data_IF_724932725808
#
_entry.id   IF_724932725808
#
_cell.length_a   1.000
_cell.length_b   1.000
_cell.length_c   1.000
_cell.angle_alpha   90.00
_cell.angle_beta   90.00
_cell.angle_gamma   90.00
#
_symmetry.space_group_name_H-M   'P 1'
#
loop_
_entity.id
_entity.type
_entity.pdbx_description
1 polymer ?
#
# COMPACT_ATOMS: atom_id res chain seq x y z
N UNK A 1 -16.25 -41.73 2.17
CA UNK A 1 -16.52 -40.28 1.97
C UNK A 1 -16.10 -38.87 2.54
N UNK A 2 -14.69 -39.46 3.30
CA UNK A 2 -13.97 -38.21 3.84
C UNK A 2 -13.08 -37.22 3.23
N UNK A 3 -12.29 -38.38 2.10
CA UNK A 3 -11.40 -37.85 1.09
C UNK A 3 -11.76 -37.15 -0.23
N UNK A 4 -13.11 -36.94 -0.35
CA UNK A 4 -14.07 -36.22 -1.68
C UNK A 4 -13.71 -34.57 -1.08
N UNK A 5 -14.07 -34.30 0.12
CA UNK A 5 -13.97 -32.70 0.19
C UNK A 5 -12.67 -32.14 0.52
N UNK A 6 -11.81 -32.96 0.73
CA UNK A 6 -10.18 -32.61 0.66
C UNK A 6 -10.04 -32.19 -0.65
N UNK A 7 -10.42 -32.23 -1.55
CA UNK A 7 -10.11 -32.08 -2.98
C UNK A 7 -10.20 -30.79 -3.62
N UNK A 8 -11.56 -30.56 -2.63
CA UNK A 8 -12.36 -28.64 -3.08
C UNK A 8 -11.54 -27.70 -2.71
N UNK A 9 -11.08 -28.25 -0.76
CA UNK A 9 -10.15 -27.34 -0.34
C UNK A 9 -8.93 -27.08 -1.27
N UNK A 10 -8.41 -27.37 -1.85
CA UNK A 10 -7.14 -27.40 -3.04
C UNK A 10 -7.25 -27.12 -3.92
N UNK A 11 -8.46 -26.89 -4.84
CA UNK A 11 -8.16 -26.55 -6.27
C UNK A 11 -8.96 -25.02 -6.49
N UNK A 12 -8.95 -24.26 -4.84
CA UNK A 12 -9.91 -22.88 -5.38
C UNK A 12 -8.71 -21.88 -4.89
N UNK A 13 -7.35 -22.34 -4.54
CA UNK A 13 -6.68 -21.44 -4.32
C UNK A 13 -5.33 -20.63 -5.67
N UNK A 14 -5.44 -21.34 -6.65
CA UNK A 14 -4.40 -20.69 -7.88
C UNK A 14 -5.59 -19.50 -8.54
N UNK A 15 -5.94 -18.87 -8.75
CA UNK A 15 -6.24 -17.92 -9.17
C UNK A 15 -5.02 -17.14 -9.12
N UNK A 16 -3.86 -17.76 -10.42
CA UNK A 16 -2.86 -17.27 -10.45
C UNK A 16 -3.39 -15.56 -11.43
N UNK A 17 -3.33 -14.40 -10.76
CA UNK A 17 -3.79 -13.23 -11.72
C UNK A 17 -2.43 -12.99 -12.22
N UNK A 18 -2.82 -13.09 -13.86
CA UNK A 18 -1.89 -13.09 -14.71
C UNK A 18 -1.29 -11.66 -14.60
N UNK A 19 -0.23 -10.82 -14.11
CA UNK A 19 -0.01 -9.56 -13.70
C UNK A 19 -0.15 -9.11 -15.63
N UNK A 20 -0.80 -8.56 -16.13
CA UNK A 20 -0.45 -7.32 -17.55
C UNK A 20 0.61 -6.61 -17.14
N UNK A 21 2.18 -7.15 -17.61
CA UNK A 21 3.00 -6.19 -17.72
C UNK A 21 2.57 -5.57 -18.87
N UNK A 22 2.10 -4.21 -18.99
CA UNK A 22 2.27 -2.87 -19.89
C UNK A 22 3.38 -2.59 -19.98
N UNK A 23 4.35 -3.20 -21.24
CA UNK A 23 5.54 -2.81 -22.18
C UNK A 23 5.58 -1.21 -21.96
N UNK A 24 6.54 0.14 -21.62
CA UNK A 24 6.49 0.64 -20.99
C UNK A 24 5.63 2.04 -21.66
N UNK A 25 5.31 2.73 -20.49
CA UNK A 25 4.35 4.17 -20.91
C UNK A 25 5.02 4.87 -22.32
N UNK A 26 4.42 4.89 -23.59
CA UNK A 26 4.54 6.05 -24.52
C UNK A 26 5.16 7.42 -23.99
N UNK A 27 6.38 7.53 -23.86
CA UNK A 27 6.52 9.30 -23.04
C UNK A 27 6.17 9.61 -22.07
N UNK A 28 6.46 11.13 -21.92
CA UNK A 28 6.18 12.02 -20.97
C UNK A 28 4.82 12.56 -22.58
N UNK A 29 3.73 13.28 -21.42
CA UNK A 29 2.45 14.05 -21.84
C UNK A 29 2.24 15.32 -20.97
N UNK A 30 2.27 16.42 -21.49
CA UNK A 30 1.00 17.13 -20.51
C UNK A 30 -0.11 16.86 -20.26
N UNK A 31 -0.01 17.51 -18.77
CA UNK A 31 -1.35 16.91 -18.00
C UNK A 31 -0.50 15.77 -16.73
N UNK A 32 0.65 15.00 -17.50
CA UNK A 32 1.18 13.63 -16.60
C UNK A 32 0.92 14.65 -14.90
N UNK A 33 0.83 13.63 -14.54
CA UNK A 33 1.20 13.78 -12.82
C UNK A 33 2.58 13.36 -12.55
N UNK A 34 3.78 14.36 -12.21
CA UNK A 34 5.33 13.42 -12.18
C UNK A 34 5.56 13.77 -10.41
N UNK A 35 6.80 12.96 -10.48
CA UNK A 35 7.59 13.28 -9.22
C UNK A 35 8.75 13.45 -9.63
N UNK A 36 9.49 14.69 -9.84
CA UNK A 36 10.97 15.13 -10.69
C UNK A 36 11.83 14.91 -9.01
N UNK A 37 12.60 14.63 -9.08
CA UNK A 37 14.23 14.63 -8.60
C UNK A 37 15.44 15.13 -9.13
N UNK A 38 15.74 16.56 -8.51
CA UNK A 38 16.22 17.41 -9.16
C UNK A 38 17.21 17.82 -8.23
N UNK A 39 18.41 17.43 -7.70
CA UNK A 39 18.94 17.65 -6.47
C UNK A 39 19.69 19.16 -6.38
N UNK A 40 19.87 19.90 -7.77
CA UNK A 40 20.54 20.84 -8.27
C UNK A 40 19.48 21.83 -8.17
N UNK A 41 18.30 21.70 -8.10
CA UNK A 41 17.52 22.76 -8.07
C UNK A 41 16.71 22.64 -6.32
N UNK A 42 15.86 21.28 -6.29
CA UNK A 42 15.51 20.94 -5.45
C UNK A 42 15.79 19.73 -4.33
N UNK A 43 16.45 20.13 -3.68
CA UNK A 43 17.11 18.72 -1.93
C UNK A 43 15.25 18.11 -1.42
N UNK A 44 14.72 17.78 -2.30
CA UNK A 44 13.09 17.21 -1.91
C UNK A 44 12.47 16.65 -3.52
N UNK A 45 12.29 15.89 -3.19
CA UNK A 45 11.12 15.01 -4.16
C UNK A 45 10.04 16.15 -5.00
N UNK A 46 10.02 16.98 -5.65
CA UNK A 46 8.93 17.62 -6.31
C UNK A 46 7.96 16.84 -6.98
N UNK A 47 6.40 17.18 -6.33
CA UNK A 47 5.44 16.25 -7.18
C UNK A 47 4.24 17.31 -7.75
N UNK A 48 3.94 17.44 -8.91
CA UNK A 48 3.49 18.43 -9.12
C UNK A 48 2.59 17.36 -10.85
N UNK A 49 2.30 18.52 -11.48
CA UNK A 49 1.51 18.07 -13.13
C UNK A 49 2.00 18.97 -14.00
N UNK A 50 2.63 18.22 -15.62
CA UNK A 50 3.23 18.75 -16.63
C UNK A 50 1.98 19.54 -17.22
N UNK A 51 2.83 20.80 -17.29
CA UNK A 51 2.11 22.13 -18.33
C UNK A 51 2.47 21.76 -19.55
N UNK A 52 3.46 21.78 -19.76
CA UNK A 52 4.68 21.90 -21.28
C UNK A 52 6.01 20.89 -21.33
N UNK A 53 6.70 20.46 -22.01
CA UNK A 53 7.67 20.13 -22.28
C UNK A 53 8.24 20.57 -23.43
N UNK A 54 9.63 21.30 -23.27
CA UNK A 54 10.35 21.95 -24.36
C UNK A 54 11.25 20.96 -24.99
N UNK A 55 12.37 20.56 -25.71
CA UNK A 55 13.53 20.44 -25.72
C UNK A 55 14.53 20.03 -24.79
N UNK A 56 14.22 20.75 -23.66
CA UNK A 56 15.61 21.06 -22.81
C UNK A 56 14.88 21.13 -21.72
N UNK A 57 13.71 21.00 -21.31
CA UNK A 57 13.24 21.77 -20.17
C UNK A 57 11.87 20.63 -20.09
N UNK A 58 11.63 20.80 -18.90
CA UNK A 58 10.45 20.52 -18.44
C UNK A 58 9.29 21.76 -17.16
N UNK A 59 8.43 22.00 -17.67
CA UNK A 59 7.78 23.04 -16.56
C UNK A 59 6.70 22.30 -16.05
N UNK A 60 6.71 22.24 -14.40
CA UNK A 60 5.54 21.32 -13.53
C UNK A 60 4.89 22.34 -12.98
N UNK A 61 3.39 22.18 -13.55
CA UNK A 61 2.87 23.24 -11.93
C UNK A 61 2.74 22.47 -10.96
N UNK A 62 2.68 23.18 -9.48
CA UNK A 62 2.29 22.42 -8.30
C UNK A 62 1.64 23.89 -7.32
N UNK A 63 0.91 23.20 -6.54
CA UNK A 63 -0.05 23.60 -6.28
C UNK A 63 0.21 25.44 -5.53
N UNK A 64 1.55 25.62 -5.25
CA UNK A 64 2.49 26.90 -4.89
C UNK A 64 2.64 27.64 -6.04
N UNK A 65 2.96 26.53 -7.25
CA UNK A 65 3.41 27.71 -8.52
C UNK A 65 3.70 26.80 -9.87
N UNK A 66 4.58 27.95 -10.75
CA UNK A 66 5.51 26.90 -11.75
C UNK A 66 6.78 26.72 -11.58
N UNK A 67 7.31 25.66 -11.59
CA UNK A 67 8.81 25.06 -11.29
C UNK A 67 9.45 24.69 -12.88
N UNK A 68 10.16 25.53 -13.29
CA UNK A 68 11.12 24.88 -14.65
C UNK A 68 12.27 24.00 -13.78
N UNK A 69 12.28 22.80 -14.95
CA UNK A 69 13.15 21.60 -14.27
C UNK A 69 14.18 21.69 -15.67
N UNK A 70 15.47 22.33 -16.12
CA UNK A 70 16.61 21.75 -17.16
C UNK A 70 16.54 20.02 -16.86
N UNK A 71 16.27 19.04 -18.06
CA UNK A 71 16.72 18.31 -18.49
C UNK A 71 17.93 17.04 -17.51
N UNK A 72 19.20 18.01 -18.00
CA UNK A 72 20.34 17.91 -17.43
C UNK A 72 20.15 18.16 -15.90
N UNK A 73 19.27 18.45 -15.21
CA UNK A 73 19.44 18.46 -13.82
C UNK A 73 18.53 17.56 -12.71
N UNK A 74 17.52 16.82 -14.06
CA UNK A 74 16.74 15.56 -13.18
C UNK A 74 17.37 14.80 -13.24
N UNK A 75 17.77 14.07 -11.83
CA UNK A 75 18.42 12.71 -11.75
C UNK A 75 17.41 11.70 -11.89
N UNK A 76 16.22 11.78 -11.18
CA UNK A 76 14.84 11.07 -11.49
C UNK A 76 13.59 11.49 -12.23
N UNK A 77 13.14 10.99 -13.17
CA UNK A 77 11.54 11.79 -13.11
C UNK A 77 10.64 10.62 -13.14
N UNK A 78 9.80 10.36 -12.18
CA UNK A 78 8.37 9.08 -12.14
C UNK A 78 7.13 10.04 -12.41
N UNK A 79 6.11 9.10 -12.84
CA UNK A 79 5.14 9.61 -13.71
C UNK A 79 3.96 8.82 -12.60
N UNK A 80 3.24 8.76 -12.37
CA UNK A 80 1.97 8.98 -11.57
C UNK A 80 1.19 7.64 -12.44
N UNK A 81 0.95 6.43 -12.60
CA UNK A 81 0.52 5.45 -13.40
C UNK A 81 -1.20 5.40 -12.77
N UNK A 82 -1.31 5.75 -11.52
CA UNK A 82 -2.45 5.55 -10.62
C UNK A 82 -1.75 6.12 -9.41
N UNK A 83 -3.21 7.09 -8.84
CA UNK A 83 -3.60 7.35 -7.41
C UNK A 83 -5.06 7.17 -7.26
N UNK A 84 -4.97 6.09 -6.05
CA UNK A 84 -6.24 5.63 -5.66
C UNK A 84 -6.28 5.25 -3.86
N UNK A 85 -7.84 5.91 -3.35
CA UNK A 85 -7.95 5.46 -2.44
C UNK A 85 -8.29 3.94 -2.46
N UNK A 86 -8.09 3.46 -0.99
CA UNK A 86 -8.84 2.03 -1.04
C UNK A 86 -9.70 1.58 0.78
N UNK A 87 -10.65 2.87 0.51
CA UNK A 87 -12.05 2.56 1.91
C UNK A 87 -12.38 1.50 2.25
N UNK A 88 -12.61 0.71 1.32
CA UNK A 88 -12.65 -1.04 1.31
C UNK A 88 -12.30 -1.82 1.98
N UNK A 89 -10.71 -1.56 1.59
CA UNK A 89 -9.65 -2.14 1.94
C UNK A 89 -9.51 -2.20 3.52
N UNK A 90 -9.74 -0.68 3.90
CA UNK A 90 -9.54 -0.16 5.02
C UNK A 90 -10.37 -0.54 6.08
N UNK A 91 -11.68 -0.97 5.81
CA UNK A 91 -12.80 -1.33 6.40
C UNK A 91 -12.67 -2.53 6.26
N UNK A 92 -12.53 -3.40 5.86
CA UNK A 92 -12.29 -4.59 5.57
C UNK A 92 -11.22 -5.43 6.77
N UNK A 93 -9.90 -4.35 6.97
CA UNK A 93 -8.63 -5.16 7.71
C UNK A 93 -9.36 -4.47 9.32
N UNK A 94 -9.89 -3.14 9.34
CA UNK A 94 -10.02 -2.83 10.61
C UNK A 94 -11.27 -3.56 11.53
N UNK A 95 -12.11 -4.17 10.67
CA UNK A 95 -13.20 -4.78 10.82
C UNK A 95 -12.78 -6.28 11.72
N UNK A 96 -11.85 -6.42 10.88
CA UNK A 96 -11.59 -8.30 10.83
C UNK A 96 -10.07 -7.97 12.58
N UNK A 97 -9.34 -7.05 12.30
CA UNK A 97 -8.52 -6.74 13.57
C UNK A 97 -9.53 -6.80 14.75
N UNK A 98 -9.77 -5.50 14.98
CA UNK A 98 -10.71 -5.37 16.38
C UNK A 98 -11.84 -6.09 16.63
N UNK A 99 -12.78 -6.67 15.44
CA UNK A 99 -13.60 -7.70 15.58
C UNK A 99 -12.95 -9.13 16.50
N UNK A 100 -11.90 -9.24 15.34
CA UNK A 100 -11.44 -10.83 16.03
C UNK A 100 -10.67 -10.00 17.70
N UNK A 101 -10.02 -8.95 17.82
CA UNK A 101 -9.55 -9.02 19.14
C UNK A 101 -10.74 -9.00 20.28
N UNK A 102 -11.90 -7.80 19.73
CA UNK A 102 -13.21 -7.79 20.71
C UNK A 102 -13.66 -9.14 21.18
N UNK A 103 -14.12 -10.07 20.13
CA UNK A 103 -14.66 -11.28 20.37
C UNK A 103 -13.44 -11.79 21.32
N UNK A 104 -12.28 -12.47 20.94
CA UNK A 104 -11.71 -12.57 22.26
C UNK A 104 -11.45 -12.74 23.24
N UNK A 105 -11.49 -11.06 23.32
CA UNK A 105 -11.90 -10.39 24.86
C UNK A 105 -13.02 -10.76 25.28
N UNK A 106 -14.28 -10.98 24.43
CA UNK A 106 -15.28 -10.92 24.98
C UNK A 106 -15.41 -12.90 25.48
N UNK A 107 -14.64 -13.43 24.51
CA UNK A 107 -15.02 -15.13 24.99
C UNK A 107 -14.08 -15.20 26.30
N UNK A 108 -13.13 -14.68 26.09
CA UNK A 108 -12.34 -14.99 27.66
C UNK A 108 -12.72 -14.31 29.14
N UNK A 109 -13.74 -13.29 29.12
CA UNK A 109 -14.30 -12.51 29.94
C UNK A 109 -15.58 -13.32 29.91
N UNK A 110 -15.87 -14.39 28.96
CA UNK A 110 -17.15 -15.08 29.38
C UNK A 110 -17.36 -15.66 31.07
N UNK A 111 -18.38 -15.45 31.58
CA UNK A 111 -19.13 -15.93 32.74
C UNK A 111 -20.45 -16.58 32.50
N UNK A 112 -20.73 -17.68 32.72
CA UNK A 112 -22.54 -18.02 32.82
C UNK A 112 -23.12 -17.12 33.60
N UNK A 113 -23.90 -16.90 33.14
CA UNK A 113 -24.98 -15.78 33.83
C UNK A 113 -26.06 -17.15 34.90
N UNK A 114 -26.09 -16.82 36.18
CA UNK A 114 -27.23 -17.33 37.26
C UNK A 114 -28.34 -16.40 36.98
N UNK A 115 -29.57 -16.66 36.05
CA UNK A 115 -30.94 -15.87 36.48
C UNK A 115 -31.49 -15.66 38.10
N UNK A 116 -31.50 -14.53 38.27
CA UNK A 116 -32.12 -13.85 39.86
C UNK A 116 -33.90 -13.88 39.33
N UNK A 117 -33.96 -12.71 38.20
CA UNK A 117 -34.93 -12.22 37.76
C UNK A 117 -35.19 -12.82 36.09
N UNK A 118 -36.83 -12.62 35.78
CA UNK A 118 -37.10 -13.31 34.25
C UNK A 118 -36.24 -12.83 33.29
N UNK A 119 -35.75 -11.10 33.61
CA UNK A 119 -35.14 -10.48 32.03
C UNK A 119 -33.27 -10.90 32.65
N UNK A 120 -32.77 -10.87 33.33
CA UNK A 120 -31.65 -10.99 34.05
C UNK A 120 -30.45 -11.38 33.08
N UNK A 121 -30.60 -12.71 32.28
CA UNK A 121 -29.73 -12.86 31.26
C UNK A 121 -30.27 -12.85 29.98
N UNK A 122 -31.22 -11.77 29.54
CA UNK A 122 -31.84 -11.86 28.65
C UNK A 122 -30.84 -11.85 27.14
N UNK A 123 -30.14 -10.66 27.80
CA UNK A 123 -29.02 -10.42 26.71
C UNK A 123 -27.40 -10.98 27.03
N UNK A 124 -27.51 -12.06 27.76
CA UNK A 124 -26.67 -12.77 28.19
C UNK A 124 -26.12 -13.99 27.20
N UNK A 125 -24.44 -13.83 26.39
CA UNK A 125 -24.54 -14.98 25.79
C UNK A 125 -24.65 -16.38 26.70
N UNK A 126 -25.33 -17.59 25.62
CA UNK A 126 -25.58 -18.81 25.89
C UNK A 126 -23.93 -19.66 26.02
N UNK A 127 -23.07 -19.29 25.28
CA UNK A 127 -21.76 -19.54 25.20
C UNK A 127 -20.88 -19.21 24.45
N UNK A 128 -19.77 -19.28 25.22
CA UNK A 128 -18.35 -18.55 24.47
C UNK A 128 -18.62 -18.42 22.95
N UNK A 129 -18.94 -18.97 22.24
CA UNK A 129 -18.66 -18.45 20.69
C UNK A 129 -20.06 -17.38 20.75
N UNK A 130 -21.13 -17.53 20.91
CA UNK A 130 -22.08 -16.16 20.80
C UNK A 130 -21.22 -15.29 21.49
N UNK A 131 -20.39 -14.68 22.58
CA UNK A 131 -19.75 -14.03 23.56
C UNK A 131 -18.82 -13.71 22.35
N UNK A 132 -18.02 -14.13 22.00
CA UNK A 132 -16.79 -14.34 20.67
C UNK A 132 -17.62 -13.28 19.60
N UNK A 133 -18.45 -13.62 19.14
CA UNK A 133 -19.62 -13.52 18.13
C UNK A 133 -20.24 -12.03 18.21
N UNK A 134 -20.65 -11.78 19.41
CA UNK A 134 -21.63 -10.29 19.87
C UNK A 134 -20.24 -8.94 20.03
N UNK A 135 -18.86 -9.70 20.81
CA UNK A 135 -17.69 -9.16 20.85
C UNK A 135 -16.78 -8.80 19.19
N UNK A 136 -17.17 -9.72 18.82
CA UNK A 136 -16.55 -9.57 17.50
C UNK A 136 -17.42 -8.37 16.47
N UNK A 137 -18.85 -8.67 16.13
CA UNK A 137 -19.72 -7.98 15.54
C UNK A 137 -19.40 -6.00 16.20
N UNK A 138 -19.56 -6.21 17.30
CA UNK A 138 -19.80 -4.73 17.79
C UNK A 138 -18.25 -3.98 18.35
N UNK A 139 -17.01 -4.52 18.20
CA UNK A 139 -15.55 -4.57 17.74
C UNK A 139 -15.19 -4.43 16.30
N UNK A 140 -16.08 -5.21 15.32
CA UNK A 140 -15.52 -4.77 13.96
C UNK A 140 -16.29 -3.89 13.44
N UNK A 141 -17.65 -3.89 13.80
CA UNK A 141 -17.97 -2.15 13.68
C UNK A 141 -17.12 -0.82 13.76
N UNK A 142 -16.84 -0.94 15.41
CA UNK A 142 -16.11 0.03 15.07
C UNK A 142 -14.54 0.14 14.31
N UNK A 143 -14.15 -0.82 14.44
CA UNK A 143 -12.80 -1.32 13.85
C UNK A 143 -12.94 -0.59 11.99
N UNK A 144 -14.24 -1.48 11.83
CA UNK A 144 -14.37 -1.14 10.47
C UNK A 144 -14.63 0.17 10.01
N UNK A 145 -15.43 1.44 10.71
CA UNK A 145 -15.55 2.73 10.93
C UNK A 145 -14.24 3.17 11.36
N UNK A 146 -13.12 3.14 11.89
CA UNK A 146 -12.10 3.89 11.99
C UNK A 146 -10.89 3.07 10.72
N UNK A 147 -10.97 2.18 10.32
CA UNK A 147 -10.58 1.54 9.33
C UNK A 147 -11.09 2.05 7.78
N UNK A 148 -12.40 2.38 7.54
CA UNK A 148 -12.32 3.10 6.29
C UNK A 148 -12.46 4.70 6.94
N UNK A 149 -12.02 5.46 7.43
CA UNK A 149 -11.91 6.46 7.69
C UNK A 149 -10.43 6.66 7.41
N UNK A 150 -9.40 5.61 7.65
CA UNK A 150 -8.14 5.38 7.44
C UNK A 150 -7.67 5.12 5.83
N UNK A 151 -8.46 4.06 6.05
CA UNK A 151 -8.78 3.95 4.29
C UNK A 151 -8.61 4.95 2.98
N UNK A 152 -9.56 5.46 3.45
CA UNK A 152 -9.99 6.96 2.73
C UNK A 152 -9.51 8.26 2.90
N UNK A 153 -8.82 8.24 4.02
CA UNK A 153 -7.40 9.43 3.90
C UNK A 153 -6.44 8.63 3.20
N UNK A 154 -5.38 7.73 3.20
CA UNK A 154 -4.32 7.16 2.89
C UNK A 154 -4.64 7.02 1.35
N UNK A 155 -3.77 7.76 0.32
CA UNK A 155 -3.76 7.41 -0.96
C UNK A 155 -2.75 6.24 -1.40
N UNK A 156 -2.74 5.50 -2.20
CA UNK A 156 -1.96 4.17 -3.06
C UNK A 156 -1.29 4.99 -4.28
N UNK A 157 -0.38 5.92 -4.52
CA UNK A 157 0.31 6.03 -5.34
C UNK A 157 1.42 4.99 -5.97
N UNK A 158 1.03 4.83 -7.70
CA UNK A 158 1.98 3.71 -8.38
C UNK A 158 3.00 4.89 -8.99
N UNK A 159 4.09 4.94 -8.95
CA UNK A 159 4.91 5.43 -9.74
C UNK A 159 5.75 4.55 -10.65
N UNK A 160 5.75 5.46 -11.40
CA UNK A 160 6.80 4.27 -12.66
C UNK A 160 7.71 5.10 -13.15
N UNK A 161 9.13 4.44 -13.50
CA UNK A 161 10.19 5.58 -13.98
C UNK A 161 10.28 5.46 -15.54
N UNK A 162 10.09 6.96 -15.67
CA UNK A 162 10.43 7.13 -17.07
C UNK A 162 12.23 7.12 -17.77
N UNK A 163 12.66 7.18 -18.60
CA UNK A 163 14.02 7.01 -18.88
C UNK A 163 13.54 8.28 -19.50
N UNK A 164 14.90 9.65 -18.90
CA UNK A 164 14.86 10.82 -19.83
C UNK A 164 15.84 10.40 -20.82
N UNK A 165 15.75 10.00 -22.46
CA UNK A 165 16.77 9.71 -23.36
C UNK A 165 17.93 10.61 -23.26
N UNK A 166 18.79 11.17 -22.37
CA UNK A 166 19.75 11.92 -22.56
C UNK A 166 20.71 10.73 -21.66
N UNK A 167 21.48 10.01 -22.92
CA UNK A 167 22.63 9.52 -22.20
C UNK A 167 22.86 8.97 -20.80
N UNK A 168 21.69 7.99 -20.57
CA UNK A 168 22.28 7.58 -19.11
C UNK A 168 23.45 6.34 -19.09
N UNK A 169 25.31 6.91 -18.84
CA UNK A 169 26.12 6.37 -19.03
C UNK A 169 25.63 5.05 -18.32
N UNK A 170 25.60 3.75 -18.96
CA UNK A 170 25.12 2.44 -18.84
C UNK A 170 25.05 2.11 -17.35
N UNK A 171 24.12 1.91 -16.67
CA UNK A 171 24.14 2.41 -15.28
C UNK A 171 24.64 0.89 -14.52
N UNK A 172 26.57 0.92 -14.37
CA UNK A 172 26.75 0.01 -14.05
C UNK A 172 26.01 -1.40 -13.81
N UNK A 173 25.61 -2.27 -14.65
CA UNK A 173 25.07 -3.86 -14.52
C UNK A 173 25.82 -3.87 -12.53
N UNK A 174 25.26 -4.22 -11.90
CA UNK A 174 25.26 -4.59 -10.46
C UNK A 174 26.24 -5.96 -10.38
N UNK A 175 27.33 -4.97 -11.13
CA UNK A 175 28.51 -6.35 -10.40
C UNK A 175 28.51 -6.94 -9.05
N UNK A 176 27.79 -7.93 -8.37
CA UNK A 176 27.54 -8.57 -7.51
C UNK A 176 29.17 -8.91 -6.88
N UNK A 177 29.41 -8.45 -6.06
CA UNK A 177 30.53 -8.23 -5.19
C UNK A 177 30.98 -9.87 -5.40
N UNK A 178 32.20 -10.27 -6.37
CA UNK A 178 32.68 -11.49 -5.98
C UNK A 178 33.32 -11.51 -4.61
N UNK A 179 33.06 -12.84 -3.94
CA UNK A 179 33.55 -12.89 -2.64
C UNK A 179 34.95 -13.42 -2.81
N UNK A 180 36.08 -12.45 -2.41
CA UNK A 180 37.11 -12.45 -2.90
C UNK A 180 38.45 -12.00 -2.14
N UNK A 181 38.43 -10.42 -2.75
CA UNK A 181 39.46 -9.02 -2.45
C UNK A 181 39.52 -8.91 -1.24
N UNK A 182 40.22 -9.56 -0.01
CA UNK A 182 40.95 -8.86 1.43
C UNK A 182 41.00 -8.16 0.93
N UNK A 183 41.19 -6.71 0.96
CA UNK A 183 42.16 -5.52 1.55
C UNK A 183 42.79 -5.48 2.74
N UNK A 184 44.12 -6.04 2.49
CA UNK A 184 45.47 -5.93 4.00
C UNK A 184 45.71 -4.62 3.86
N UNK A 185 45.12 -3.85 4.75
CA UNK A 185 45.70 -2.55 4.78
C UNK A 185 47.06 -2.77 5.84
N UNK A 186 48.04 -2.62 5.07
CA UNK A 186 49.18 -2.32 6.11
C UNK A 186 49.59 -0.78 6.92
N UNK A 187 48.99 -0.29 7.60
CA UNK A 187 49.69 1.22 7.89
C UNK A 187 51.19 0.54 8.27
N UNK A 188 51.79 1.70 7.92
CA UNK A 188 53.58 2.07 8.14
C UNK A 188 53.84 3.55 9.42
#
# INVERSE_FOLDING_TARGET
>A
MKTIVFLYIVSAVFIVKTATVNAQPSGIKPGDRVRVLAPTTSEKPLIGNITSISSDDIFVLRNDGYFYFPLTSIERLDVSLYSRKRPLRGLAIGALTLGTFAGAGWAVTYRECTPRKMFDCFMHPSNRGQAFLMGGISGGMIGGFLGLIIGSTINFDKWQRVSLGVNQPESHAYLKPQPGFKFEYRFR
#
